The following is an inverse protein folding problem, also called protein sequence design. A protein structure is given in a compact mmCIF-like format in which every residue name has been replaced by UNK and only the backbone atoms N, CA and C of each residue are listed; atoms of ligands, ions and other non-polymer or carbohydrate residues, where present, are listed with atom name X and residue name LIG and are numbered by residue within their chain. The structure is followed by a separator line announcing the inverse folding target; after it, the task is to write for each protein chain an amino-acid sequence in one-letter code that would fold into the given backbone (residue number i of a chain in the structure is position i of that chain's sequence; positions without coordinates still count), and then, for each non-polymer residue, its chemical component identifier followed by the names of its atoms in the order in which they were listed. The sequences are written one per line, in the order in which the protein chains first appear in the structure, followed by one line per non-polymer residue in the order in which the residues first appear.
data_IF_079319973446
#
_entry.id   IF_079319973446
#
_cell.length_a   1.000
_cell.length_b   1.000
_cell.length_c   1.000
_cell.angle_alpha   90.00
_cell.angle_beta   90.00
_cell.angle_gamma   90.00
#
_symmetry.space_group_name_H-M   'P 1'
#
loop_
_entity.id
_entity.type
_entity.pdbx_description
1 polymer ?
#
# COMPACT_ATOMS: atom_id res chain seq x y z
N UNK A 1 3.04 18.36 3.65
CA UNK A 1 1.89 18.21 4.86
C UNK A 1 2.45 18.32 6.56
N UNK A 2 1.55 19.65 7.10
CA UNK A 2 2.11 20.07 8.34
C UNK A 2 1.76 18.99 9.19
N UNK A 3 0.92 17.92 9.51
CA UNK A 3 0.87 16.97 10.34
C UNK A 3 1.37 15.81 10.00
N UNK A 4 3.20 15.54 10.41
CA UNK A 4 3.95 14.59 10.33
C UNK A 4 3.52 14.41 11.72
N UNK A 5 3.18 12.99 12.10
CA UNK A 5 3.26 12.58 13.72
C UNK A 5 4.46 11.25 13.67
N UNK A 6 5.01 11.34 15.15
CA UNK A 6 6.07 10.23 14.82
C UNK A 6 5.03 8.70 15.58
N UNK A 7 4.67 7.98 15.14
CA UNK A 7 3.89 6.75 15.28
C UNK A 7 4.54 5.77 15.60
N UNK A 8 4.68 4.66 16.71
CA UNK A 8 5.20 3.80 16.91
C UNK A 8 5.00 2.22 16.70
N UNK A 9 5.59 2.46 15.19
CA UNK A 9 5.39 0.95 14.54
C UNK A 9 4.80 0.19 15.54
N UNK A 10 5.16 -0.47 16.52
CA UNK A 10 4.82 -1.26 17.01
C UNK A 10 3.53 -1.64 18.41
N UNK A 11 3.34 0.01 18.61
CA UNK A 11 1.95 0.21 19.78
C UNK A 11 0.60 -0.13 18.64
N UNK A 12 -0.07 -1.08 18.51
CA UNK A 12 -1.22 -1.05 18.16
C UNK A 12 -2.44 -0.54 19.12
N UNK A 13 -2.39 0.05 20.19
CA UNK A 13 -2.98 0.43 21.01
C UNK A 13 -2.66 2.32 21.32
N UNK A 14 -2.03 2.13 20.39
CA UNK A 14 -1.70 3.53 20.09
C UNK A 14 -2.95 4.66 19.26
N UNK A 15 -3.09 5.81 19.96
CA UNK A 15 -4.50 6.75 19.82
C UNK A 15 -4.09 7.04 17.84
N UNK A 16 -3.08 7.28 17.68
CA UNK A 16 -2.90 7.19 15.78
C UNK A 16 -3.57 6.23 15.20
N UNK A 17 -3.46 4.83 15.68
CA UNK A 17 -4.48 3.88 15.65
C UNK A 17 -6.36 3.88 15.14
N UNK A 18 -6.83 5.05 15.90
CA UNK A 18 -8.24 5.07 16.13
C UNK A 18 -8.51 6.43 14.89
N UNK A 19 -9.49 6.04 15.02
CA UNK A 19 -10.43 6.59 13.43
C UNK A 19 -11.32 7.28 14.51
N UNK A 20 -11.94 8.78 13.98
CA UNK A 20 -12.72 9.34 14.74
C UNK A 20 -13.89 9.39 13.68
N UNK A 21 -14.68 10.09 14.69
CA UNK A 21 -16.74 9.76 14.16
C UNK A 21 -16.56 10.14 12.80
N UNK A 22 -15.81 11.50 12.45
CA UNK A 22 -15.70 12.09 11.01
C UNK A 22 -15.36 11.42 9.90
N UNK A 23 -14.22 10.89 10.30
CA UNK A 23 -13.50 9.75 9.15
C UNK A 23 -14.51 8.56 9.30
N UNK A 24 -15.15 8.16 10.05
CA UNK A 24 -16.42 6.79 9.91
C UNK A 24 -17.42 6.95 9.32
N UNK A 25 -17.75 8.58 9.33
CA UNK A 25 -18.76 8.91 8.74
C UNK A 25 -18.67 9.54 6.93
N UNK A 26 -17.34 9.99 6.73
CA UNK A 26 -16.95 10.16 5.67
C UNK A 26 -16.87 9.25 4.76
N UNK A 27 -16.21 7.80 5.33
CA UNK A 27 -15.46 6.69 5.05
C UNK A 27 -17.17 5.54 4.87
N UNK A 28 -18.19 6.05 5.45
CA UNK A 28 -19.39 5.37 5.09
C UNK A 28 -20.21 6.02 3.99
N UNK A 29 -20.35 7.25 4.05
CA UNK A 29 -20.64 8.07 2.83
C UNK A 29 -20.26 7.66 1.35
N UNK A 30 -18.74 7.56 1.65
CA UNK A 30 -17.92 7.24 0.13
C UNK A 30 -18.75 5.94 -0.44
N UNK A 31 -18.67 5.13 1.10
CA UNK A 31 -18.98 3.49 0.11
C UNK A 31 -20.55 3.44 -0.32
N UNK A 32 -21.35 4.15 0.53
CA UNK A 32 -22.72 4.35 -0.39
C UNK A 32 -22.68 5.11 -1.74
N UNK A 33 -22.05 5.91 -1.92
CA UNK A 33 -21.72 6.51 -2.89
C UNK A 33 -21.18 5.69 -4.31
N UNK A 34 -20.00 5.02 -3.94
CA UNK A 34 -19.29 4.55 -5.07
C UNK A 34 -20.40 2.90 -5.43
N UNK A 35 -21.12 2.25 -4.56
CA UNK A 35 -21.83 1.46 -4.97
C UNK A 35 -23.80 1.64 -4.68
N UNK A 36 -24.29 1.18 -5.96
CA UNK A 36 -25.84 1.80 -6.02
C UNK A 36 -26.15 1.06 -5.16
N UNK A 37 -26.09 -0.06 -5.04
CA UNK A 37 -26.53 -0.82 -3.55
C UNK A 37 -26.80 -0.14 -2.32
N UNK A 38 -25.76 0.11 -1.90
CA UNK A 38 -25.71 1.00 -0.58
C UNK A 38 -26.15 2.53 -0.95
N UNK A 39 -26.55 3.00 -1.74
CA UNK A 39 -27.31 4.60 -2.41
C UNK A 39 -28.25 4.44 -0.81
N UNK A 40 -28.04 5.37 -0.19
CA UNK A 40 -28.96 6.47 1.30
C UNK A 40 -28.53 5.01 2.48
N UNK A 41 -27.73 4.10 2.49
CA UNK A 41 -27.70 3.23 3.43
C UNK A 41 -26.11 3.65 4.07
N UNK A 42 -25.81 4.76 4.35
CA UNK A 42 -24.70 4.95 5.01
C UNK A 42 -24.32 5.00 6.85
N UNK A 43 -25.66 5.18 7.07
CA UNK A 43 -26.14 5.10 8.74
C UNK A 43 -26.07 3.38 9.12
N UNK A 44 -26.10 2.57 8.29
CA UNK A 44 -26.47 0.91 8.24
C UNK A 44 -24.73 0.38 8.59
N UNK A 45 -23.85 1.29 8.21
CA UNK A 45 -22.65 0.86 8.82
C UNK A 45 -22.49 0.89 10.16
N UNK A 46 -21.91 -0.19 10.91
CA UNK A 46 -21.97 -0.10 12.05
C UNK A 46 -20.70 -0.89 12.80
N UNK A 47 -19.93 -1.05 11.94
CA UNK A 47 -18.25 -1.39 12.51
C UNK A 47 -17.46 0.08 12.90
N UNK A 48 -16.52 -0.30 13.77
CA UNK A 48 -15.53 0.67 13.93
C UNK A 48 -14.86 0.70 13.39
N UNK A 49 -14.07 1.68 12.06
CA UNK A 49 -12.98 1.59 11.58
C UNK A 49 -11.89 1.62 12.26
N UNK A 50 -10.91 0.75 11.86
CA UNK A 50 -9.22 0.92 12.57
C UNK A 50 -8.18 1.63 11.41
N UNK A 51 -7.30 2.80 11.99
CA UNK A 51 -6.22 3.19 11.58
C UNK A 51 -4.85 1.91 11.34
N UNK A 52 -4.18 2.36 10.23
CA UNK A 52 -3.18 1.18 10.49
C UNK A 52 -1.88 1.64 9.60
N UNK A 53 -0.49 1.32 9.25
CA UNK A 53 0.49 2.02 9.41
C UNK A 53 0.12 1.71 7.82
N UNK A 54 0.97 2.28 6.65
CA UNK A 54 0.66 1.95 5.23
C UNK A 54 2.47 1.99 5.33
N UNK A 55 3.32 1.53 4.63
CA UNK A 55 4.29 1.17 4.35
C UNK A 55 4.88 1.58 2.65
N UNK A 56 5.43 2.83 3.06
CA UNK A 56 5.61 3.25 1.15
C UNK A 56 7.12 2.80 0.73
N UNK A 57 7.70 2.92 -0.52
CA UNK A 57 9.23 3.05 -0.72
C UNK A 57 9.53 4.14 -1.20
N UNK A 58 10.27 4.85 -1.63
CA UNK A 58 11.00 6.04 -1.09
C UNK A 58 10.36 6.84 -3.08
N UNK A 59 10.57 5.68 -3.78
CA UNK A 59 9.24 6.44 -4.94
C UNK A 59 8.13 5.67 -4.93
N UNK A 60 7.41 5.30 -3.78
CA UNK A 60 6.20 4.76 -4.16
C UNK A 60 5.87 3.34 -5.46
N UNK A 61 6.86 3.09 -5.74
CA UNK A 61 6.94 1.56 -6.05
C UNK A 61 6.97 0.38 -5.62
N UNK A 62 6.81 -0.34 -5.63
CA UNK A 62 6.86 -2.14 -5.17
C UNK A 62 8.21 -2.48 -5.35
N UNK A 63 8.88 -3.14 -4.66
CA UNK A 63 10.11 -4.20 -4.74
C UNK A 63 9.66 -5.51 -5.10
N UNK A 64 10.76 -5.76 -5.78
CA UNK A 64 10.55 -7.74 -5.91
C UNK A 64 11.51 -8.20 -6.11
N UNK A 65 12.32 -8.95 -4.86
CA UNK A 65 13.62 -8.99 -5.03
C UNK A 65 14.30 -10.26 -4.12
N UNK A 66 15.02 -10.34 -4.48
CA UNK A 66 16.31 -11.59 -4.11
C UNK A 66 16.87 -10.81 -2.77
N UNK A 67 16.51 -10.84 -1.77
CA UNK A 67 17.54 -10.15 -0.69
C UNK A 67 18.43 -10.53 -0.23
N UNK A 68 18.92 -11.93 -0.08
CA UNK A 68 19.79 -12.70 0.74
C UNK A 68 19.52 -14.14 0.19
N UNK A 69 20.02 -14.87 0.43
CA UNK A 69 20.20 -16.73 0.50
C UNK A 69 18.65 -16.81 1.00
N UNK A 70 17.68 -17.48 0.45
CA UNK A 70 16.52 -17.65 0.37
C UNK A 70 15.64 -17.10 1.37
N UNK A 71 15.81 -15.48 1.22
CA UNK A 71 14.88 -14.74 1.27
C UNK A 71 14.09 -14.03 -0.08
N UNK A 72 13.35 -13.94 -0.81
CA UNK A 72 12.35 -13.16 -1.75
C UNK A 72 11.66 -12.20 -1.24
N UNK A 73 11.58 -10.77 -1.40
CA UNK A 73 11.26 -9.50 -0.99
C UNK A 73 9.88 -9.22 -1.90
N UNK A 74 8.67 -9.20 -1.42
CA UNK A 74 7.78 -8.67 -1.66
C UNK A 74 7.00 -7.54 -0.94
N UNK A 75 7.42 -6.04 -1.43
CA UNK A 75 6.87 -4.85 -0.37
C UNK A 75 6.58 -4.26 -1.49
N UNK A 76 4.79 -4.11 -1.07
CA UNK A 76 4.32 -3.56 -2.17
C UNK A 76 3.82 -1.97 -2.37
N UNK A 77 4.24 -1.16 -1.23
CA UNK A 77 4.19 0.34 -1.55
C UNK A 77 2.60 0.60 -1.52
N UNK A 78 2.16 -0.29 -1.05
CA UNK A 78 0.21 0.59 -1.39
C UNK A 78 -0.47 0.07 -2.49
N UNK A 79 0.03 -1.01 -3.32
CA UNK A 79 -0.40 -1.29 -4.21
C UNK A 79 -0.62 -2.60 -4.58
N UNK A 80 -1.06 -3.46 -3.66
CA UNK A 80 -1.39 -4.38 -3.71
C UNK A 80 -2.31 -5.03 -4.74
N UNK A 81 -3.79 -4.31 -4.52
CA UNK A 81 -4.40 -4.62 -5.12
C UNK A 81 -4.19 -4.27 -6.87
N UNK A 82 -3.32 -3.73 -7.49
CA UNK A 82 -2.51 -3.36 -8.52
C UNK A 82 -1.87 -4.48 -9.19
N UNK A 83 -1.23 -5.64 -8.33
CA UNK A 83 -0.10 -6.79 -8.11
C UNK A 83 -0.77 -7.95 -8.53
N UNK A 84 -2.66 -8.24 -8.43
CA UNK A 84 -2.84 -9.79 -8.72
C UNK A 84 -2.14 -10.45 -10.05
N UNK A 85 -1.50 -9.69 -10.59
CA UNK A 85 -0.97 -10.37 -12.01
C UNK A 85 0.22 -10.76 -11.54
N UNK A 86 0.97 -10.23 -10.23
CA UNK A 86 2.41 -10.05 -10.51
C UNK A 86 2.94 -11.45 -9.38
N UNK A 87 1.83 -12.21 -8.90
CA UNK A 87 2.21 -13.52 -8.13
C UNK A 87 2.89 -14.86 -8.60
N UNK A 88 2.82 -14.63 -10.34
CA UNK A 88 2.77 -15.44 -11.33
C UNK A 88 4.58 -15.23 -11.51
N UNK A 89 4.93 -14.15 -11.74
CA UNK A 89 6.18 -14.04 -11.91
C UNK A 89 7.24 -14.26 -10.71
N UNK A 90 6.82 -13.45 -10.16
CA UNK A 90 7.19 -13.82 -8.81
C UNK A 90 7.49 -15.20 -8.48
N UNK A 91 6.53 -15.94 -8.44
CA UNK A 91 6.58 -17.67 -8.74
C UNK A 91 7.86 -18.03 -9.24
N UNK A 92 7.65 -17.71 -10.76
CA UNK A 92 8.55 -18.59 -11.21
C UNK A 92 10.04 -17.98 -11.11
N UNK A 93 10.21 -16.41 -10.59
CA UNK A 93 11.57 -16.31 -9.97
C UNK A 93 12.08 -16.64 -8.89
N UNK A 94 11.11 -17.52 -7.89
CA UNK A 94 11.40 -18.28 -6.60
C UNK A 94 11.78 -19.60 -7.05
N UNK A 95 11.48 -19.87 -8.47
CA UNK A 95 12.00 -21.21 -9.01
C UNK A 95 13.45 -20.73 -10.00
N UNK A 96 13.82 -19.76 -9.71
CA UNK A 96 14.84 -19.62 -10.50
C UNK A 96 14.90 -18.92 -11.93
N UNK A 97 13.51 -18.85 -12.44
CA UNK A 97 13.35 -18.28 -13.81
C UNK A 97 12.93 -16.59 -13.71
N UNK A 98 14.00 -16.18 -14.26
CA UNK A 98 13.76 -14.09 -14.04
C UNK A 98 12.96 -14.05 -15.08
N UNK A 99 12.35 -12.94 -14.52
CA UNK A 99 11.25 -12.06 -15.03
C UNK A 99 11.73 -10.56 -15.49
N UNK A 100 11.76 -10.21 -16.86
CA UNK A 100 12.42 -9.11 -17.26
C UNK A 100 11.65 -7.57 -17.11
N UNK A 101 9.79 -8.58 -16.95
CA UNK A 101 8.88 -7.52 -15.96
C UNK A 101 9.54 -6.64 -14.82
N UNK A 102 10.03 -7.62 -14.10
CA UNK A 102 9.91 -7.42 -12.54
C UNK A 102 11.62 -6.79 -12.04
N UNK A 103 12.82 -6.84 -13.73
CA UNK A 103 13.43 -6.06 -13.18
C UNK A 103 13.83 -4.35 -13.30
N UNK A 104 12.39 -4.23 -13.27
CA UNK A 104 12.62 -2.15 -13.21
C UNK A 104 12.65 -2.22 -11.32
N UNK A 105 11.91 -3.15 -10.48
CA UNK A 105 11.70 -3.18 -9.41
C UNK A 105 12.67 -3.35 -8.50
N UNK A 106 13.75 -3.77 -8.74
CA UNK A 106 15.16 -4.26 -7.79
C UNK A 106 14.95 -3.34 -6.69
N UNK A 107 15.65 -3.79 -6.04
CA UNK A 107 16.49 -2.95 -4.58
C UNK A 107 17.28 -2.23 -5.07
N UNK A 108 17.88 -2.69 -5.59
CA UNK A 108 19.32 -2.30 -5.99
C UNK A 108 18.98 -0.37 -6.98
N UNK A 109 17.59 -0.30 -7.46
CA UNK A 109 17.51 0.98 -7.95
C UNK A 109 17.80 1.89 -7.16
N UNK A 110 17.29 1.72 -5.79
CA UNK A 110 17.97 2.35 -4.98
C UNK A 110 19.39 3.02 -4.51
N UNK A 111 19.80 2.06 -4.67
CA UNK A 111 21.19 1.90 -4.11
C UNK A 111 21.30 3.13 -6.06
N UNK A 112 21.82 2.89 -6.79
CA UNK A 112 21.51 3.50 -8.00
C UNK A 112 21.50 4.90 -8.14
N UNK A 113 20.62 5.25 -7.67
CA UNK A 113 19.72 5.91 -7.41
C UNK A 113 18.65 6.26 -9.15
N UNK A 114 18.28 5.46 -9.17
CA UNK A 114 17.38 5.08 -10.41
C UNK A 114 15.78 4.91 -10.24
N UNK A 115 15.40 6.05 -9.00
CA UNK A 115 13.66 5.68 -8.75
C UNK A 115 12.86 5.67 -10.02
N UNK A 116 11.56 5.65 -9.90
CA UNK A 116 10.63 5.49 -10.96
C UNK A 116 10.37 7.08 -10.34
N UNK A 117 9.86 7.88 -12.11
CA UNK A 117 8.89 8.66 -12.02
C UNK A 117 7.95 9.30 -10.50
N UNK A 118 8.30 10.08 -10.07
CA UNK A 118 7.21 10.75 -9.01
C UNK A 118 5.36 10.82 -9.26
N UNK A 119 4.58 10.17 -9.03
CA UNK A 119 3.55 10.22 -9.64
C UNK A 119 3.32 12.08 -10.11
N UNK A 120 2.14 12.60 -10.89
CA UNK A 120 1.96 13.75 -11.05
C UNK A 120 0.44 13.80 -9.79
N UNK A 121 0.18 12.88 -9.68
CA UNK A 121 -1.61 12.60 -9.02
C UNK A 121 -1.24 13.40 -7.53
N UNK A 122 -1.94 14.27 -7.12
CA UNK A 122 -1.87 14.90 -6.08
C UNK A 122 -2.24 14.34 -4.43
N UNK A 123 -2.57 12.79 -4.57
CA UNK A 123 -2.38 11.53 -3.92
C UNK A 123 -1.23 10.96 -3.80
N UNK A 124 -0.29 10.91 -2.66
CA UNK A 124 1.04 10.01 -2.36
C UNK A 124 1.08 8.30 -2.25
N UNK A 125 -0.18 8.52 -3.19
CA UNK A 125 -0.45 6.85 -3.40
C UNK A 125 -0.60 6.17 -4.48
N UNK A 126 -1.40 7.59 -5.60
CA UNK A 126 -1.38 7.16 -6.64
C UNK A 126 -0.07 6.99 -7.69
#
# INVERSE_FOLDING_TARGET
PADQVNVDPYGTASKEYQTDEKFANMWASALAHCQKRFEGKSNLYHRVPSGGLGCFTPDNFPIFDRFCENVYIIADSNHGYKMIGVGKLVADEVLDEKSELLEPFRFSRFEQGKLHPVSNSPFPWS
#
